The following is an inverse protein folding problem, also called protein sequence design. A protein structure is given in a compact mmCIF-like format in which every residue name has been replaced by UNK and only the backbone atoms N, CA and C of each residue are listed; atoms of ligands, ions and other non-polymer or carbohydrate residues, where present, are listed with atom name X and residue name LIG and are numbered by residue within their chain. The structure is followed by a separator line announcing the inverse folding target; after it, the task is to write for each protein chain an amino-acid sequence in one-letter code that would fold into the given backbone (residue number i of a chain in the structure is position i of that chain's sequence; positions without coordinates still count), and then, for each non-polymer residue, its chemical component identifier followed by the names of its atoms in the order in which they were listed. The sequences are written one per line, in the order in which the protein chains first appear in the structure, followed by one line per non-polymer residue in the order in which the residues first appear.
data_IF_851878884699
#
_entry.id   IF_851878884699
#
_cell.length_a   1.000
_cell.length_b   1.000
_cell.length_c   1.000
_cell.angle_alpha   90.00
_cell.angle_beta   90.00
_cell.angle_gamma   90.00
#
_symmetry.space_group_name_H-M   'P 1'
#
loop_
_entity.id
_entity.type
_entity.pdbx_description
1 polymer ?
#
# COMPACT_ATOMS: atom_id res chain seq x y z
N UNK A 1 18.95 8.12 58.46
CA UNK A 1 19.17 9.75 58.05
C UNK A 1 19.14 10.21 56.60
N UNK A 2 17.56 10.94 56.48
CA UNK A 2 17.26 11.27 55.13
C UNK A 2 18.39 12.34 54.40
N UNK A 3 18.11 12.00 53.31
CA UNK A 3 18.97 13.07 52.18
C UNK A 3 17.77 12.47 50.85
N UNK A 4 16.44 13.16 51.12
CA UNK A 4 16.18 13.94 50.28
C UNK A 4 16.94 14.63 49.48
N UNK A 5 17.07 14.78 48.36
CA UNK A 5 17.45 15.53 47.10
C UNK A 5 16.43 15.54 45.93
N UNK A 6 15.95 16.31 45.79
CA UNK A 6 14.52 16.26 44.60
C UNK A 6 14.95 16.12 43.47
N UNK A 7 14.89 15.21 42.69
CA UNK A 7 14.81 15.23 41.36
C UNK A 7 13.92 16.26 40.19
N UNK A 8 15.00 16.91 40.33
CA UNK A 8 13.98 18.31 39.02
C UNK A 8 14.12 17.10 37.48
N UNK A 9 12.79 17.31 37.32
CA UNK A 9 12.55 16.92 36.02
C UNK A 9 13.38 17.09 34.83
N UNK A 10 14.47 16.29 34.21
CA UNK A 10 15.14 16.40 33.31
C UNK A 10 14.39 17.46 32.10
N UNK A 11 14.49 18.45 32.04
CA UNK A 11 14.26 19.39 31.24
C UNK A 11 14.33 18.89 29.63
N UNK A 12 13.61 18.28 28.91
CA UNK A 12 13.88 17.71 27.62
C UNK A 12 13.49 19.32 26.80
N UNK A 13 15.03 19.88 26.70
CA UNK A 13 14.97 21.34 25.63
C UNK A 13 14.75 21.11 24.43
N UNK A 14 13.64 20.52 23.48
CA UNK A 14 13.12 20.23 22.31
C UNK A 14 13.71 21.73 21.93
N UNK A 15 15.06 22.37 21.16
CA UNK A 15 15.22 23.26 20.33
C UNK A 15 14.98 23.14 19.12
N UNK A 16 13.77 23.48 18.94
CA UNK A 16 13.06 23.88 17.50
C UNK A 16 13.86 25.49 17.63
N UNK A 17 14.89 25.14 16.29
CA UNK A 17 15.01 26.28 16.06
C UNK A 17 14.76 26.24 14.51
N UNK A 18 13.22 26.42 14.52
CA UNK A 18 12.69 26.89 13.48
C UNK A 18 12.68 28.88 13.57
N UNK A 19 13.51 29.74 12.50
CA UNK A 19 13.95 31.13 12.38
C UNK A 19 12.01 31.87 12.68
N UNK A 20 11.65 31.98 13.85
CA UNK A 20 10.57 32.74 14.53
C UNK A 20 10.33 33.89 13.46
N UNK A 21 9.49 33.53 12.60
CA UNK A 21 8.85 34.43 11.16
C UNK A 21 8.46 33.67 9.70
N UNK A 22 7.61 34.29 9.13
CA UNK A 22 7.92 33.67 7.47
C UNK A 22 8.73 33.67 6.85
N UNK A 23 9.73 32.66 6.52
CA UNK A 23 11.24 32.74 5.33
C UNK A 23 10.35 33.11 4.20
N UNK A 24 11.81 33.71 3.49
CA UNK A 24 11.63 34.02 2.60
C UNK A 24 10.57 33.01 1.48
N UNK A 25 9.39 33.21 0.93
CA UNK A 25 8.98 32.19 -0.21
C UNK A 25 10.32 31.70 -1.07
N UNK A 26 10.72 30.27 -1.57
CA UNK A 26 11.40 29.84 -2.11
C UNK A 26 10.85 29.78 -3.43
N UNK A 27 12.05 30.46 -4.13
CA UNK A 27 11.93 30.01 -5.93
C UNK A 27 11.33 28.55 -6.32
N UNK A 28 10.94 28.82 -7.42
CA UNK A 28 10.65 27.43 -8.30
C UNK A 28 12.24 26.90 -8.77
N UNK A 29 12.08 26.32 -8.19
CA UNK A 29 13.63 24.62 -8.51
C UNK A 29 14.48 25.51 -7.76
N UNK A 30 14.12 25.86 -6.55
CA UNK A 30 15.29 25.76 -5.52
C UNK A 30 15.49 24.75 -4.78
N UNK A 31 16.37 24.25 -4.29
CA UNK A 31 16.11 23.28 -3.43
C UNK A 31 16.60 23.38 -2.42
N UNK A 32 15.25 23.25 -1.25
CA UNK A 32 15.43 23.14 0.03
C UNK A 32 15.80 21.73 1.05
N UNK A 33 16.26 22.36 2.19
CA UNK A 33 16.56 21.15 2.57
C UNK A 33 16.11 21.11 4.17
N UNK A 34 15.70 20.17 5.14
CA UNK A 34 15.60 20.51 6.21
C UNK A 34 16.31 19.94 7.30
N UNK A 35 17.12 20.26 8.59
CA UNK A 35 17.59 19.68 9.83
C UNK A 35 16.93 19.21 11.28
N UNK A 36 16.79 18.26 11.97
CA UNK A 36 16.27 17.98 13.33
C UNK A 36 16.97 17.51 13.68
N UNK A 37 17.52 18.21 14.69
CA UNK A 37 18.39 18.17 15.93
C UNK A 37 17.97 18.05 17.27
N UNK A 38 18.34 16.60 17.58
CA UNK A 38 17.44 16.15 19.17
C UNK A 38 19.25 15.98 20.13
N UNK A 39 19.09 16.59 21.51
CA UNK A 39 20.27 16.26 21.76
C UNK A 39 19.89 15.64 23.70
N UNK A 40 20.95 14.65 24.06
CA UNK A 40 20.59 14.71 25.46
C UNK A 40 22.10 14.23 26.15
N UNK A 41 22.39 14.72 27.29
CA UNK A 41 23.38 14.52 28.12
C UNK A 41 23.43 12.83 28.98
N UNK A 42 24.31 11.68 28.30
CA UNK A 42 23.88 10.35 29.24
C UNK A 42 24.89 10.54 30.34
N UNK A 43 24.77 9.78 31.64
CA UNK A 43 25.73 9.78 32.94
C UNK A 43 26.47 9.07 32.32
N UNK A 44 27.46 8.52 33.32
CA UNK A 44 28.76 8.11 33.43
C UNK A 44 28.02 6.86 33.62
N UNK A 45 28.32 5.53 32.51
CA UNK A 45 27.61 4.10 32.80
C UNK A 45 26.37 3.90 32.76
N UNK A 46 25.53 4.44 32.46
CA UNK A 46 24.01 5.09 31.94
C UNK A 46 23.63 5.06 30.59
N UNK A 47 21.87 5.16 30.15
CA UNK A 47 21.93 5.12 28.78
C UNK A 47 20.88 6.07 28.78
N UNK A 48 20.29 6.83 27.46
CA UNK A 48 18.69 7.59 27.03
C UNK A 48 18.79 6.87 25.84
N UNK A 49 17.28 7.37 25.66
CA UNK A 49 16.89 7.28 24.06
C UNK A 49 16.19 8.45 23.69
N UNK A 50 16.15 8.28 22.73
CA UNK A 50 15.50 9.52 21.82
C UNK A 50 14.94 9.23 20.26
N UNK A 51 13.74 9.24 20.75
CA UNK A 51 12.83 9.15 18.98
C UNK A 51 12.72 10.26 18.47
N UNK A 52 12.78 9.67 17.09
CA UNK A 52 12.64 10.75 16.05
C UNK A 52 11.27 9.45 14.97
N UNK A 53 9.97 10.33 14.43
CA UNK A 53 9.33 10.25 13.29
C UNK A 53 9.61 10.79 12.18
N UNK A 54 9.61 10.02 11.16
CA UNK A 54 9.40 10.27 9.86
C UNK A 54 8.11 10.15 9.64
N UNK A 55 7.46 11.23 8.72
CA UNK A 55 6.31 11.17 8.05
C UNK A 55 5.82 12.01 6.70
N UNK A 56 4.98 11.38 5.73
CA UNK A 56 4.79 11.98 4.74
C UNK A 56 3.53 11.86 4.15
N UNK A 57 2.81 13.00 3.96
CA UNK A 57 1.42 13.28 3.73
C UNK A 57 1.19 13.70 2.25
N UNK A 58 1.45 12.51 1.44
CA UNK A 58 1.15 12.75 -0.12
C UNK A 58 -0.41 11.87 -0.49
N UNK A 59 -1.60 12.46 0.04
CA UNK A 59 -2.38 11.98 0.00
C UNK A 59 -3.29 11.18 -1.12
N UNK A 60 -2.67 12.00 -2.29
CA UNK A 60 -3.57 12.11 -4.08
C UNK A 60 -2.59 11.05 -4.61
N UNK A 61 -3.32 10.11 -5.88
CA UNK A 61 -2.48 8.90 -6.10
C UNK A 61 -3.14 9.36 -7.97
N UNK A 62 -2.46 10.06 -9.04
CA UNK A 62 -2.80 9.93 -10.33
C UNK A 62 -2.08 8.87 -11.17
N UNK A 63 -2.72 8.47 -12.39
CA UNK A 63 -2.62 7.35 -12.80
C UNK A 63 -1.74 8.28 -14.44
N UNK A 64 -1.57 7.17 -15.02
CA UNK A 64 -0.76 7.71 -16.71
C UNK A 64 -1.97 8.83 -17.11
N UNK A 65 -3.19 8.35 -17.15
CA UNK A 65 -4.64 9.15 -17.42
C UNK A 65 -4.44 10.60 -17.09
N UNK A 66 -4.55 10.72 -15.42
CA UNK A 66 -4.79 11.68 -14.70
C UNK A 66 -6.24 11.83 -15.32
N UNK A 67 -7.29 11.23 -15.29
CA UNK A 67 -8.81 11.27 -15.37
C UNK A 67 -9.27 11.04 -14.00
N UNK A 68 -8.89 9.94 -13.19
CA UNK A 68 -9.25 9.91 -11.81
C UNK A 68 -8.54 10.32 -10.63
N UNK A 69 -9.20 10.87 -9.48
CA UNK A 69 -8.19 11.48 -8.44
C UNK A 69 -8.39 10.19 -7.70
N UNK A 70 -7.75 9.61 -7.27
CA UNK A 70 -7.43 8.38 -5.95
C UNK A 70 -7.07 8.89 -4.66
N UNK A 71 -7.62 8.48 -3.66
CA UNK A 71 -6.89 9.17 -2.23
C UNK A 71 -6.20 7.67 -1.67
N UNK A 72 -5.12 7.74 -1.21
CA UNK A 72 -4.37 6.99 -0.26
C UNK A 72 -5.44 6.80 0.89
N UNK A 73 -5.34 5.41 1.02
CA UNK A 73 -6.37 4.58 2.39
C UNK A 73 -5.94 5.29 3.74
N UNK A 74 -5.01 6.46 4.14
CA UNK A 74 -4.71 6.40 5.64
C UNK A 74 -5.36 7.69 5.73
N UNK A 75 -5.66 8.51 4.42
CA UNK A 75 -6.64 9.67 4.78
C UNK A 75 -8.10 9.49 5.07
N UNK A 76 -8.36 8.33 5.37
CA UNK A 76 -9.56 7.79 5.70
C UNK A 76 -9.16 8.42 7.44
N UNK A 77 -8.20 8.35 8.39
CA UNK A 77 -7.53 8.54 9.62
C UNK A 77 -7.22 10.08 9.80
N UNK A 78 -6.76 10.72 8.75
CA UNK A 78 -5.82 11.92 8.70
C UNK A 78 -6.33 13.08 7.79
N UNK A 79 -7.36 12.63 6.88
CA UNK A 79 -7.97 13.76 6.36
C UNK A 79 -7.14 13.55 4.90
N UNK A 80 -7.78 14.19 3.73
CA UNK A 80 -7.03 14.35 2.19
C UNK A 80 -6.47 15.59 1.76
N UNK A 81 -6.27 16.18 3.40
CA UNK A 81 -5.89 18.07 2.51
C UNK A 81 -4.15 18.20 2.64
N UNK A 82 -3.90 17.76 2.51
CA UNK A 82 -2.39 17.70 2.46
C UNK A 82 -1.58 18.33 3.61
N UNK A 83 -2.00 18.39 4.46
CA UNK A 83 -2.01 18.99 6.02
C UNK A 83 -1.25 18.39 7.19
N UNK A 84 -1.26 16.54 7.02
CA UNK A 84 -1.38 15.40 7.91
C UNK A 84 -0.21 15.17 8.45
N UNK A 85 0.53 16.29 7.96
CA UNK A 85 2.11 15.28 8.54
C UNK A 85 2.45 15.60 10.42
N UNK A 86 2.09 16.85 10.73
CA UNK A 86 1.93 17.01 11.76
C UNK A 86 1.47 16.24 12.67
N UNK A 87 0.04 15.67 12.74
CA UNK A 87 -0.95 14.98 12.96
C UNK A 87 -0.21 13.35 12.88
N UNK A 88 0.35 12.65 11.69
CA UNK A 88 0.59 12.10 11.22
C UNK A 88 2.39 11.23 12.56
N UNK A 89 3.04 12.68 12.68
CA UNK A 89 4.27 12.34 13.26
C UNK A 89 4.19 12.62 14.90
N UNK A 90 3.12 13.23 15.23
CA UNK A 90 2.70 12.85 16.60
C UNK A 90 1.60 11.49 16.75
N UNK A 91 1.30 10.86 16.22
CA UNK A 91 0.74 9.89 15.88
C UNK A 91 1.64 8.74 16.22
N UNK A 92 2.88 8.84 15.06
CA UNK A 92 3.75 7.75 15.55
C UNK A 92 4.60 7.64 16.52
N UNK A 93 5.11 8.82 17.05
CA UNK A 93 5.60 9.24 18.27
C UNK A 93 4.81 8.66 20.07
N UNK A 94 3.59 8.89 19.82
CA UNK A 94 2.53 8.76 20.86
C UNK A 94 1.95 6.95 20.80
N UNK A 95 2.38 6.36 19.69
CA UNK A 95 2.34 4.79 19.20
C UNK A 95 3.27 4.09 19.48
N UNK A 96 4.61 4.12 18.92
CA UNK A 96 5.44 3.30 18.65
C UNK A 96 5.76 2.37 20.07
N UNK A 97 5.87 2.58 20.94
CA UNK A 97 5.55 1.50 21.84
C UNK A 97 4.57 0.19 21.70
N UNK A 98 3.66 0.90 21.66
CA UNK A 98 2.45 -0.32 21.31
C UNK A 98 3.00 -0.63 20.14
N UNK A 99 3.41 -0.35 18.63
CA UNK A 99 3.34 -0.78 17.73
C UNK A 99 4.32 -2.28 18.12
N UNK A 100 5.76 -1.52 18.52
CA UNK A 100 6.91 -2.47 18.94
C UNK A 100 6.38 -4.12 19.63
N UNK A 101 6.00 -3.36 20.61
CA UNK A 101 4.71 -4.91 21.04
C UNK A 101 3.85 -5.63 20.32
N UNK A 102 3.31 -5.21 19.64
CA UNK A 102 2.33 -5.79 18.61
C UNK A 102 3.27 -6.55 17.76
N UNK A 103 4.36 -5.80 16.96
CA UNK A 103 5.49 -6.75 15.95
C UNK A 103 5.93 -7.87 16.69
N UNK A 104 6.35 -7.55 17.73
CA UNK A 104 6.89 -8.82 18.30
C UNK A 104 6.20 -9.85 18.82
N UNK A 105 4.85 -9.67 19.65
CA UNK A 105 3.82 -10.62 19.93
C UNK A 105 3.36 -11.43 19.05
N UNK A 106 3.16 -10.74 17.41
CA UNK A 106 3.05 -11.49 16.26
C UNK A 106 4.19 -12.21 15.98
N UNK A 107 5.21 -11.97 15.43
CA UNK A 107 6.78 -12.57 14.91
C UNK A 107 7.38 -14.03 15.97
N UNK A 108 7.11 -13.47 17.49
CA UNK A 108 7.38 -14.57 18.56
C UNK A 108 6.86 -16.28 18.70
N UNK A 109 6.03 -16.22 17.98
CA UNK A 109 5.35 -17.93 17.78
C UNK A 109 6.78 -18.58 17.01
N UNK A 110 6.87 -17.78 15.71
CA UNK A 110 7.51 -18.17 14.72
C UNK A 110 9.38 -17.68 15.13
N UNK A 111 9.63 -16.77 15.59
CA UNK A 111 11.15 -16.58 16.27
C UNK A 111 11.54 -17.67 16.98
N UNK A 112 10.91 -18.20 18.50
CA UNK A 112 10.86 -18.82 19.58
C UNK A 112 10.94 -20.18 18.48
N UNK A 113 10.24 -21.01 17.87
CA UNK A 113 10.16 -22.15 17.56
C UNK A 113 11.59 -22.97 17.22
N UNK A 114 12.12 -23.72 17.93
CA UNK A 114 13.14 -24.76 17.49
C UNK A 114 12.78 -25.37 16.46
N UNK A 115 11.80 -25.78 15.54
CA UNK A 115 11.68 -26.71 14.75
C UNK A 115 11.95 -26.14 13.33
N UNK A 116 12.09 -24.26 13.46
CA UNK A 116 12.72 -23.63 12.29
C UNK A 116 14.17 -23.24 12.62
N UNK A 117 14.63 -23.70 10.93
CA UNK A 117 16.19 -22.94 11.31
C UNK A 117 16.04 -21.38 11.24
N UNK A 118 17.05 -20.81 12.02
CA UNK A 118 16.91 -19.23 11.64
C UNK A 118 17.54 -18.58 10.67
N UNK A 119 17.85 -19.38 9.56
CA UNK A 119 17.62 -18.82 7.72
C UNK A 119 16.45 -19.25 7.05
N UNK A 120 15.79 -19.79 7.95
CA UNK A 120 14.05 -19.88 7.27
C UNK A 120 13.34 -18.46 7.98
N UNK A 121 13.30 -18.51 9.11
CA UNK A 121 12.80 -17.02 9.67
C UNK A 121 12.83 -15.97 9.14
N UNK A 122 14.46 -15.99 8.53
CA UNK A 122 15.16 -14.82 8.08
C UNK A 122 14.24 -14.57 6.40
N UNK A 123 14.10 -15.35 6.13
CA UNK A 123 13.26 -15.38 5.29
C UNK A 123 11.82 -15.12 5.00
N UNK A 124 11.17 -15.95 5.64
CA UNK A 124 9.93 -15.59 5.65
C UNK A 124 9.68 -14.31 6.41
N UNK A 125 10.03 -13.34 6.91
CA UNK A 125 10.01 -12.34 7.63
C UNK A 125 10.04 -11.02 6.75
N UNK A 126 11.64 -11.38 6.07
CA UNK A 126 12.22 -10.26 5.18
C UNK A 126 11.61 -10.26 3.93
N UNK A 127 11.20 -11.12 3.32
CA UNK A 127 10.02 -11.18 1.75
C UNK A 127 8.80 -10.80 1.84
N UNK A 128 8.45 -10.25 3.34
CA UNK A 128 7.20 -9.47 3.15
C UNK A 128 7.37 -8.17 3.05
N UNK A 129 8.49 -7.89 2.78
CA UNK A 129 8.54 -6.29 2.69
C UNK A 129 8.11 -5.83 0.96
N UNK A 130 8.11 -7.09 0.56
CA UNK A 130 6.92 -6.85 -0.83
C UNK A 130 6.12 -6.13 -0.73
N UNK A 131 5.19 -6.52 0.41
CA UNK A 131 3.76 -6.17 0.30
C UNK A 131 3.50 -4.53 0.89
N UNK A 132 4.81 -3.70 1.23
CA UNK A 132 4.85 -2.37 1.51
C UNK A 132 5.54 -1.86 0.06
N UNK A 133 6.51 -2.33 -0.51
CA UNK A 133 7.68 -1.89 -1.59
C UNK A 133 7.34 -2.31 -2.87
N UNK A 134 6.25 -3.07 -3.21
CA UNK A 134 5.67 -3.97 -4.33
C UNK A 134 4.70 -2.70 -5.31
N UNK A 135 5.30 -1.54 -5.06
CA UNK A 135 4.58 -0.40 -5.74
C UNK A 135 2.81 -0.79 -5.59
N UNK A 136 2.55 -0.85 -3.86
CA UNK A 136 1.25 -1.01 -3.46
C UNK A 136 0.36 -0.05 -3.21
N UNK A 137 -0.54 -0.06 -3.90
CA UNK A 137 -2.07 0.52 -3.62
C UNK A 137 -3.01 0.18 -3.02
N UNK A 138 -3.10 1.05 -1.42
CA UNK A 138 -4.37 1.24 -1.13
C UNK A 138 -5.21 2.19 -1.19
N UNK A 139 -6.09 2.04 -1.70
CA UNK A 139 -6.85 3.07 -1.64
C UNK A 139 -8.51 3.20 -1.02
N UNK A 140 -8.58 4.89 -0.96
CA UNK A 140 -9.74 4.97 -0.39
C UNK A 140 -10.96 4.89 -1.57
N UNK A 141 -12.22 4.65 -0.95
CA UNK A 141 -13.67 4.64 -1.27
C UNK A 141 -14.33 5.97 -1.25
N UNK A 142 -14.09 7.05 -1.94
CA UNK A 142 -14.73 8.05 -1.61
C UNK A 142 -16.25 8.39 -0.93
N UNK A 143 -16.71 9.08 -0.04
CA UNK A 143 -18.00 8.71 0.65
C UNK A 143 -18.95 8.56 -0.36
N UNK A 144 -18.65 9.79 -1.61
CA UNK A 144 -19.62 9.63 -2.71
C UNK A 144 -19.92 8.59 -3.92
N UNK A 145 -18.82 7.90 -3.55
CA UNK A 145 -18.54 6.09 -4.60
C UNK A 145 -19.99 6.04 -4.13
N UNK A 146 -20.83 5.38 -5.11
CA UNK A 146 -21.61 4.42 -5.59
C UNK A 146 -21.44 3.15 -5.82
N UNK A 147 -21.96 2.30 -5.78
CA UNK A 147 -22.14 0.51 -6.14
C UNK A 147 -21.31 0.69 -7.74
N UNK A 148 -22.15 1.34 -8.27
CA UNK A 148 -21.65 1.09 -10.07
C UNK A 148 -20.65 1.77 -10.12
N UNK A 149 -20.07 2.69 -9.52
CA UNK A 149 -18.61 3.14 -9.77
C UNK A 149 -17.11 1.99 -9.45
N UNK A 150 -17.79 0.88 -8.74
CA UNK A 150 -17.10 -0.23 -8.28
C UNK A 150 -17.49 -1.45 -8.89
N UNK A 151 -19.03 -1.69 -9.30
CA UNK A 151 -18.88 -3.01 -10.06
C UNK A 151 -18.73 -2.52 -11.88
N UNK A 152 -18.55 -3.84 -11.86
CA UNK A 152 -18.38 -4.02 -13.46
C UNK A 152 -19.66 -3.77 -14.15
N UNK A 153 -20.11 -3.86 -15.13
CA UNK A 153 -20.97 -4.12 -16.63
C UNK A 153 -22.16 -3.98 -15.59
N UNK A 154 -23.42 -3.31 -15.32
CA UNK A 154 -24.61 -3.41 -14.78
C UNK A 154 -25.31 -5.02 -14.83
N UNK A 155 -25.86 -5.50 -13.77
CA UNK A 155 -26.26 -6.65 -13.85
C UNK A 155 -25.70 -7.55 -13.65
N UNK A 156 -24.17 -7.31 -13.00
CA UNK A 156 -23.11 -8.27 -12.33
C UNK A 156 -23.34 -9.00 -11.11
N UNK A 157 -24.77 -8.60 -10.23
CA UNK A 157 -24.95 -9.53 -8.97
C UNK A 157 -23.56 -8.85 -7.67
N UNK A 158 -23.01 -7.68 -8.12
CA UNK A 158 -22.03 -7.53 -7.18
C UNK A 158 -21.59 -6.07 -6.34
N UNK A 159 -22.92 -6.05 -5.97
CA UNK A 159 -23.62 -5.07 -4.91
C UNK A 159 -23.47 -5.77 -3.53
N UNK A 160 -23.60 -6.94 -3.16
CA UNK A 160 -23.05 -7.11 -2.20
C UNK A 160 -21.28 -6.81 -1.89
N UNK A 161 -20.97 -7.16 -3.16
CA UNK A 161 -19.21 -6.48 -2.49
C UNK A 161 -19.09 -4.82 -2.22
N UNK A 162 -20.00 -4.14 -2.40
CA UNK A 162 -19.62 -3.09 -2.12
C UNK A 162 -19.49 -2.40 -0.43
N UNK A 163 -19.80 -2.96 0.55
CA UNK A 163 -19.61 -2.84 1.65
C UNK A 163 -18.18 -3.14 2.05
N UNK A 164 -17.50 -3.93 1.63
CA UNK A 164 -16.29 -4.32 1.99
C UNK A 164 -15.50 -3.76 1.40
N UNK A 165 -15.48 -3.23 0.18
CA UNK A 165 -14.49 -2.64 -0.28
C UNK A 165 -14.35 -1.09 0.28
N UNK A 166 -15.84 -0.74 0.66
CA UNK A 166 -15.70 0.67 1.48
C UNK A 166 -15.16 0.40 3.15
N UNK A 167 -15.27 -0.67 3.33
CA UNK A 167 -15.34 -0.78 4.83
C UNK A 167 -13.22 -1.09 4.69
N UNK A 168 -12.44 -1.58 3.57
CA UNK A 168 -10.88 -1.98 3.69
C UNK A 168 -10.41 -1.87 2.92
N UNK A 169 -11.39 -0.48 1.85
CA UNK A 169 -10.46 0.04 0.74
C UNK A 169 -10.12 -0.89 -0.16
N UNK A 170 -9.59 -0.58 -1.39
CA UNK A 170 -9.43 -1.26 -2.96
C UNK A 170 -7.86 -1.60 -2.50
N UNK A 171 -6.85 -2.49 -2.93
CA UNK A 171 -6.32 -2.79 -2.65
C UNK A 171 -5.18 -3.58 -4.19
N UNK A 172 -3.86 -3.28 -4.36
CA UNK A 172 -3.51 -4.04 -5.50
C UNK A 172 -2.05 -3.32 -5.54
N UNK A 173 -1.04 -4.57 -5.93
CA UNK A 173 0.67 -4.70 -5.75
C UNK A 173 1.10 -5.09 -7.12
N UNK A 174 2.14 -4.51 -7.43
CA UNK A 174 2.67 -4.93 -8.96
C UNK A 174 3.21 -6.66 -8.31
N UNK A 175 3.17 -7.08 -9.92
CA UNK A 175 4.07 -8.04 -10.27
C UNK A 175 5.42 -8.09 -9.28
N UNK A 176 6.13 -6.90 -10.15
CA UNK A 176 7.83 -6.72 -9.84
C UNK A 176 8.05 -5.12 -10.82
N UNK A 177 9.00 -4.82 -10.30
CA UNK A 177 9.48 -3.78 -10.89
C UNK A 177 9.69 -3.48 -12.15
N UNK A 178 10.13 -4.76 -12.99
CA UNK A 178 10.35 -4.55 -14.80
C UNK A 178 8.96 -4.94 -15.01
N UNK A 179 7.91 -5.87 -14.95
CA UNK A 179 7.08 -6.30 -14.85
C UNK A 179 5.84 -5.47 -13.70
N UNK A 180 5.66 -4.09 -14.16
CA UNK A 180 4.45 -3.04 -13.88
C UNK A 180 3.27 -3.56 -13.94
N UNK A 181 2.72 -5.02 -13.50
CA UNK A 181 1.18 -4.92 -13.78
C UNK A 181 0.61 -5.59 -12.22
N UNK A 182 -0.95 -4.90 -12.38
CA UNK A 182 -1.33 -5.10 -10.94
C UNK A 182 -1.92 -6.36 -10.84
N UNK A 183 -1.47 -7.19 -9.44
CA UNK A 183 -2.51 -8.42 -9.26
C UNK A 183 -2.52 -9.44 -10.27
N UNK A 184 -1.37 -9.67 -10.91
CA UNK A 184 -0.86 -10.54 -11.37
C UNK A 184 -1.33 -11.76 -11.26
N UNK A 185 -2.09 -12.32 -11.87
CA UNK A 185 -2.95 -13.09 -10.89
C UNK A 185 -2.84 -14.37 -10.65
N UNK A 186 -2.24 -15.37 -12.08
CA UNK A 186 -1.29 -16.75 -11.88
C UNK A 186 0.04 -16.13 -11.14
N UNK A 187 0.33 -15.11 -10.80
CA UNK A 187 1.96 -14.77 -9.77
C UNK A 187 0.95 -14.92 -8.26
N UNK A 188 0.07 -14.18 -8.39
CA UNK A 188 -0.46 -14.09 -6.99
C UNK A 188 -1.26 -14.99 -6.48
N UNK A 189 -1.37 -16.00 -7.10
CA UNK A 189 -1.78 -17.37 -6.48
C UNK A 189 -0.58 -17.67 -5.64
N UNK A 190 0.87 -18.05 -5.94
CA UNK A 190 1.72 -18.24 -5.13
C UNK A 190 2.38 -16.91 -3.91
N UNK A 191 2.21 -15.52 -4.44
CA UNK A 191 1.91 -14.90 -3.54
C UNK A 191 0.74 -14.74 -1.97
N UNK A 192 -0.42 -15.26 -2.78
CA UNK A 192 -1.67 -15.26 -1.64
C UNK A 192 -1.55 -15.13 -0.35
N UNK A 193 -0.86 -16.29 -0.12
CA UNK A 193 -0.42 -16.91 1.37
C UNK A 193 -0.37 -15.76 2.52
N UNK A 194 0.23 -14.78 2.01
CA UNK A 194 0.99 -13.75 2.95
C UNK A 194 -0.25 -12.81 3.11
N UNK A 195 -0.86 -12.42 2.12
CA UNK A 195 -2.26 -11.67 2.62
C UNK A 195 -3.45 -12.41 2.95
N UNK A 196 -4.09 -13.60 2.88
CA UNK A 196 -5.04 -14.74 3.34
C UNK A 196 -4.44 -15.05 4.52
N UNK A 197 -3.21 -14.95 4.97
CA UNK A 197 -2.61 -15.67 6.57
C UNK A 197 -3.03 -14.41 7.21
N UNK A 198 -2.07 -13.18 6.86
CA UNK A 198 -1.97 -11.89 7.51
C UNK A 198 -3.11 -10.64 7.76
N UNK A 199 -3.50 -10.98 6.49
CA UNK A 199 -4.60 -9.60 6.31
C UNK A 199 -5.62 -10.10 5.17
N UNK A 200 -6.47 -11.02 5.77
CA UNK A 200 -7.21 -11.80 4.48
C UNK A 200 -8.63 -10.85 4.62
N UNK A 201 -8.47 -9.76 4.79
CA UNK A 201 -9.75 -8.93 4.43
C UNK A 201 -9.36 -7.89 3.50
N UNK A 202 -7.70 -7.49 3.39
CA UNK A 202 -7.32 -6.60 2.06
C UNK A 202 -7.09 -8.15 0.48
N UNK A 203 -7.02 -9.55 1.15
CA UNK A 203 -7.13 -10.84 -0.03
C UNK A 203 -8.49 -10.78 -0.12
N UNK A 204 -9.74 -10.47 0.23
CA UNK A 204 -11.12 -10.19 0.13
C UNK A 204 -11.38 -9.44 -1.21
N UNK A 205 -10.51 -8.01 -0.70
CA UNK A 205 -10.97 -6.81 -1.61
C UNK A 205 -10.30 -7.29 -2.55
N UNK A 206 -9.08 -7.98 -3.15
CA UNK A 206 -8.32 -8.23 -3.74
C UNK A 206 -9.33 -8.97 -4.42
N UNK A 207 -9.79 -10.81 -4.71
CA UNK A 207 -10.06 -10.89 -5.21
C UNK A 207 -11.34 -10.43 -5.42
N UNK A 208 -12.22 -10.09 -4.88
CA UNK A 208 -13.63 -8.84 -5.29
C UNK A 208 -13.37 -8.16 -6.62
N UNK A 209 -12.44 -7.66 -7.04
CA UNK A 209 -11.76 -7.14 -7.90
C UNK A 209 -11.48 -7.67 -9.12
N UNK A 210 -10.79 -9.11 -8.91
CA UNK A 210 -10.65 -9.75 -9.50
C UNK A 210 -11.70 -10.53 -10.16
N UNK A 211 -12.96 -10.57 -9.55
CA UNK A 211 -14.59 -11.61 -9.81
C UNK A 211 -15.43 -10.44 -10.66
N UNK A 212 -14.91 -8.88 -10.32
CA UNK A 212 -15.91 -8.07 -11.05
C UNK A 212 -14.86 -7.63 -12.27
N UNK A 213 -13.31 -7.98 -12.34
CA UNK A 213 -13.35 -8.03 -14.12
C UNK A 213 -13.53 -8.86 -14.76
N UNK A 214 -13.70 -10.39 -14.11
CA UNK A 214 -14.20 -11.51 -14.98
C UNK A 214 -15.08 -10.88 -15.62
N UNK A 215 -16.02 -10.29 -15.34
CA UNK A 215 -17.30 -9.87 -15.82
C UNK A 215 -17.13 -8.73 -16.74
N UNK A 216 -16.20 -8.32 -16.99
CA UNK A 216 -15.49 -7.09 -17.69
C UNK A 216 -15.76 -7.56 -18.94
N UNK A 217 -15.67 -7.17 -20.20
CA UNK A 217 -15.71 -6.94 -21.50
C UNK A 217 -14.79 -6.09 -22.13
N UNK A 218 -13.66 -6.28 -23.20
CA UNK A 218 -13.34 -5.35 -23.80
C UNK A 218 -12.28 -5.54 -25.63
N UNK A 219 -13.36 -5.47 -26.58
CA UNK A 219 -13.73 -6.03 -27.71
C UNK A 219 -12.78 -5.19 -28.13
N UNK A 220 -12.13 -4.42 -27.70
CA UNK A 220 -11.04 -3.78 -28.81
C UNK A 220 -9.55 -4.60 -29.64
N UNK A 221 -9.72 -4.59 -30.74
CA UNK A 221 -8.77 -5.35 -31.20
C UNK A 221 -6.96 -4.50 -30.58
N UNK A 222 -6.45 -5.20 -30.09
CA UNK A 222 -4.61 -5.63 -29.87
C UNK A 222 -3.94 -6.16 -30.10
N UNK A 223 -2.64 -6.27 -30.45
CA UNK A 223 -1.41 -6.81 -31.47
C UNK A 223 -0.96 -7.38 -30.03
N UNK A 224 -0.85 -8.78 -30.37
CA UNK A 224 0.18 -9.64 -28.95
C UNK A 224 1.56 -9.77 -29.91
N UNK A 225 2.02 -9.06 -28.69
CA UNK A 225 3.82 -9.42 -28.91
C UNK A 225 4.59 -10.28 -29.42
N UNK A 226 4.15 -11.14 -28.73
CA UNK A 226 4.32 -12.53 -28.86
C UNK A 226 4.39 -13.07 -30.04
N UNK A 227 3.45 -13.18 -30.95
CA UNK A 227 2.83 -13.70 -32.33
C UNK A 227 2.73 -12.91 -33.05
N UNK A 228 2.92 -11.51 -33.16
CA UNK A 228 1.82 -10.57 -33.93
C UNK A 228 0.76 -10.75 -34.82
N UNK A 229 -0.16 -11.41 -33.52
CA UNK A 229 -1.36 -12.19 -33.63
C UNK A 229 -2.64 -10.57 -33.58
N UNK A 230 -3.54 -10.48 -33.64
CA UNK A 230 -4.48 -9.54 -33.17
C UNK A 230 -5.49 -10.14 -32.56
N UNK A 231 -6.10 -10.22 -31.39
CA UNK A 231 -6.96 -10.38 -30.56
C UNK A 231 -7.36 -9.50 -29.29
N UNK A 232 -8.79 -9.68 -29.52
CA UNK A 232 -9.53 -8.81 -28.17
C UNK A 232 -8.61 -8.82 -26.81
N UNK A 233 -8.64 -7.34 -26.11
CA UNK A 233 -8.02 -7.18 -25.29
C UNK A 233 -8.52 -8.17 -23.61
N UNK A 234 -10.32 -7.95 -23.79
CA UNK A 234 -10.49 -9.15 -22.61
C UNK A 234 -11.80 -9.72 -22.96
N UNK A 235 -11.63 -10.59 -22.92
CA UNK A 235 -13.20 -11.67 -23.43
C UNK A 235 -14.10 -11.75 -21.87
N UNK A 236 -15.87 -11.57 -22.11
CA UNK A 236 -16.25 -11.81 -20.90
C UNK A 236 -15.99 -13.10 -20.30
N UNK A 237 -16.30 -13.25 -18.97
CA UNK A 237 -16.34 -14.82 -18.67
C UNK A 237 -14.73 -15.33 -18.16
N UNK A 238 -13.84 -14.46 -18.43
CA UNK A 238 -12.38 -14.98 -18.58
C UNK A 238 -11.56 -14.34 -17.43
N UNK A 239 -11.09 -15.03 -16.52
CA UNK A 239 -9.93 -14.83 -15.26
C UNK A 239 -9.37 -13.65 -16.53
N UNK A 240 -9.00 -12.20 -15.74
CA UNK A 240 -7.37 -11.25 -16.19
C UNK A 240 -6.58 -11.96 -15.79
N UNK A 241 -5.40 -11.43 -16.85
CA UNK A 241 -4.11 -11.90 -16.30
C UNK A 241 -3.54 -10.80 -15.37
N UNK A 242 -4.11 -9.42 -15.36
CA UNK A 242 -3.67 -8.24 -14.45
C UNK A 242 -4.80 -7.70 -14.39
N UNK A 243 -5.09 -6.60 -13.68
CA UNK A 243 -5.53 -5.62 -13.39
C UNK A 243 -5.59 -4.01 -13.58
N UNK A 244 -4.45 -3.92 -14.59
CA UNK A 244 -3.81 -3.28 -15.03
C UNK A 244 -2.52 -2.27 -14.83
N UNK A 245 -1.76 -1.13 -15.58
CA UNK A 245 -0.48 -0.91 -14.93
C UNK A 245 -0.64 0.52 -14.95
N UNK A 246 0.77 1.19 -14.22
CA UNK A 246 0.42 2.33 -13.45
C UNK A 246 0.43 3.47 -14.45
N UNK A 247 0.94 3.24 -15.50
CA UNK A 247 0.93 4.12 -16.82
C UNK A 247 -0.12 4.61 -17.85
N UNK A 248 -1.32 3.83 -17.72
CA UNK A 248 -2.64 3.79 -18.29
C UNK A 248 -3.59 4.68 -17.76
N UNK A 249 -4.55 4.00 -18.00
CA UNK A 249 -5.90 4.52 -17.42
C UNK A 249 -5.67 4.26 -15.76
N UNK A 250 -6.61 4.38 -14.82
CA UNK A 250 -6.70 3.62 -13.51
C UNK A 250 -6.38 2.32 -13.47
N UNK A 251 -5.68 1.40 -13.05
CA UNK A 251 -5.86 0.14 -12.23
C UNK A 251 -7.73 0.11 -12.09
N UNK A 252 -8.04 -1.57 -12.65
CA UNK A 252 -9.37 -1.82 -12.57
C UNK A 252 -10.42 -1.09 -13.48
N UNK A 253 -10.10 -0.37 -14.15
CA UNK A 253 -10.68 0.29 -15.48
C UNK A 253 -10.64 -0.64 -16.64
N UNK A 254 -9.23 -1.24 -17.03
CA UNK A 254 -9.14 -1.88 -18.18
C UNK A 254 -8.37 -3.15 -17.56
N UNK A 255 -8.61 -4.23 -17.24
CA UNK A 255 -8.23 -5.26 -17.10
C UNK A 255 -7.60 -6.11 -17.72
N UNK A 256 -6.55 -7.40 -17.74
CA UNK A 256 -6.11 -7.49 -19.22
C UNK A 256 -4.66 -6.87 -19.69
N UNK A 257 -4.52 -5.67 -19.10
CA UNK A 257 -3.52 -4.89 -20.03
C UNK A 257 -2.59 -5.49 -20.58
N UNK A 258 -2.37 -6.79 -20.02
CA UNK A 258 -0.95 -7.33 -20.80
C UNK A 258 -1.61 -8.90 -21.51
N UNK A 259 -2.47 -9.53 -21.53
CA UNK A 259 -2.89 -10.48 -21.43
C UNK A 259 -2.18 -10.91 -23.42
N UNK A 260 -1.58 -9.86 -23.73
CA UNK A 260 -0.65 -10.15 -25.07
C UNK A 260 0.35 -10.51 -25.56
N UNK A 261 1.20 -10.59 -23.77
CA UNK A 261 2.73 -11.18 -23.31
C UNK A 261 2.72 -12.36 -23.15
N UNK A 262 1.56 -12.85 -21.98
CA UNK A 262 1.70 -13.82 -21.39
C UNK A 262 0.28 -15.18 -22.02
N UNK A 263 0.65 -16.06 -22.31
CA UNK A 263 -0.09 -17.30 -23.04
C UNK A 263 -1.45 -17.12 -22.83
N UNK A 264 -2.12 -16.61 -24.25
CA UNK A 264 -3.81 -17.34 -24.48
C UNK A 264 -3.80 -18.92 -23.91
N UNK A 265 -4.49 -19.36 -23.25
CA UNK A 265 -5.00 -20.03 -22.78
C UNK A 265 -5.70 -20.65 -24.36
N UNK A 266 -5.43 -21.63 -24.90
CA UNK A 266 -5.98 -22.42 -25.85
C UNK A 266 -7.27 -22.47 -25.78
N UNK A 267 -7.91 -22.10 -26.82
CA UNK A 267 -9.15 -22.02 -27.68
C UNK A 267 -9.58 -23.62 -27.26
N UNK A 268 -11.09 -23.89 -26.83
CA UNK A 268 -11.40 -24.93 -26.05
C UNK A 268 -11.60 -25.20 -27.85
N UNK A 269 -10.78 -26.38 -28.30
CA UNK A 269 -10.94 -26.90 -29.73
C UNK A 269 -12.34 -27.54 -29.71
N UNK A 270 -13.07 -27.20 -30.47
CA UNK A 270 -14.50 -28.05 -30.79
C UNK A 270 -14.82 -29.41 -30.43
N UNK A 271 -15.01 -30.12 -29.70
CA UNK A 271 -15.01 -31.65 -29.36
C UNK A 271 -16.87 -31.27 -29.56
#
# INVERSE_FOLDING_TARGET
MLFSGGESPSFLTVCFSYPTGKGSLTEKGEVTAAAVCASCTVPARGHRTLEVALAWDMPRIHFGSKEKLHLRRYTRYFGSAGDACPALSHYALTHCEQWEEKIESWQRPILESSHLPPWYKSALFNELYFLADGGTLWLELPPEACAEDVQGPAGAGLSQLFPVLREYGRFAYLEGQEYRMYNTYDVHFYASFALAMLWPKLEISLQYDIAAAVLNEDTQPRLYLMNGQTAQVKLRNVVPHDIGEPGKVSPWHVAGARAGLCRAAHSPAQL
#
